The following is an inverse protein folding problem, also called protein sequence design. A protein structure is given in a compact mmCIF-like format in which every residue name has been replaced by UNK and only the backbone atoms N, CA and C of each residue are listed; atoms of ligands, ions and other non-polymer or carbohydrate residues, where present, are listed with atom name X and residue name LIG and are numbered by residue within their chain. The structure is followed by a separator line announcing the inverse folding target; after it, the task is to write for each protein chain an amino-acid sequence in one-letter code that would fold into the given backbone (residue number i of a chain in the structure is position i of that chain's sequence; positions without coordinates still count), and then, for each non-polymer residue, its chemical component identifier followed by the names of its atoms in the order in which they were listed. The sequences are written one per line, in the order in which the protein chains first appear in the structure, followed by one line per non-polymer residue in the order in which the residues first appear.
data_IF_944845377617
#
_entry.id   IF_944845377617
#
_cell.length_a   1.000
_cell.length_b   1.000
_cell.length_c   1.000
_cell.angle_alpha   90.00
_cell.angle_beta   90.00
_cell.angle_gamma   90.00
#
_symmetry.space_group_name_H-M   'P 1'
#
loop_
_entity.id
_entity.type
_entity.pdbx_description
1 polymer ?
#
# COMPACT_ATOMS: atom_id res chain seq x y z
N UNK A 1 3.74 6.50 7.83
CA UNK A 1 3.94 7.89 8.38
C UNK A 1 2.41 7.85 9.37
N UNK A 2 2.65 9.46 10.33
CA UNK A 2 2.19 9.82 10.89
C UNK A 2 1.13 10.69 9.75
N UNK A 3 -0.51 10.65 10.43
CA UNK A 3 -1.44 11.52 9.67
C UNK A 3 -2.00 10.04 8.24
N UNK A 4 -1.30 8.46 8.50
CA UNK A 4 -1.74 7.26 7.57
C UNK A 4 -2.95 7.34 7.95
N UNK A 5 -4.10 6.52 7.33
CA UNK A 5 -5.69 5.93 7.34
C UNK A 5 -5.46 5.06 7.75
N UNK A 6 -5.85 5.09 8.77
CA UNK A 6 -5.51 3.12 9.93
C UNK A 6 -6.28 2.32 9.36
N UNK A 7 -7.46 2.31 8.78
CA UNK A 7 -8.43 1.21 8.56
C UNK A 7 -7.51 0.83 7.22
N UNK A 8 -6.96 1.66 6.36
CA UNK A 8 -6.58 1.21 5.38
C UNK A 8 -5.09 0.42 5.33
N UNK A 9 -4.20 0.50 6.21
CA UNK A 9 -2.89 0.44 6.72
C UNK A 9 -3.13 -0.82 7.59
N UNK A 10 -3.72 -0.97 8.38
CA UNK A 10 -4.25 -2.17 9.11
C UNK A 10 -5.23 -3.68 8.30
N UNK A 11 -5.80 -2.83 7.73
CA UNK A 11 -6.72 -3.91 7.40
C UNK A 11 -5.81 -4.52 6.31
N UNK A 12 -5.20 -4.42 5.28
CA UNK A 12 -3.98 -4.93 4.32
C UNK A 12 -3.22 -6.00 5.63
N UNK A 13 -2.68 -5.47 6.72
CA UNK A 13 -2.17 -6.19 7.55
C UNK A 13 -2.55 -7.47 7.96
N UNK A 14 -3.86 -7.03 8.56
CA UNK A 14 -4.78 -8.33 8.98
C UNK A 14 -5.13 -9.10 8.00
N UNK A 15 -4.73 -8.87 6.79
CA UNK A 15 -5.43 -9.22 5.54
C UNK A 15 -4.12 -10.89 5.23
N UNK A 16 -2.81 -10.03 5.09
CA UNK A 16 -1.32 -10.55 4.79
C UNK A 16 -1.19 -11.66 5.81
N UNK A 17 -1.34 -11.36 7.00
CA UNK A 17 -1.20 -12.39 8.15
C UNK A 17 -2.12 -13.20 7.99
N UNK A 18 -3.04 -13.56 7.66
CA UNK A 18 -4.21 -14.44 7.51
C UNK A 18 -3.80 -15.30 6.87
N UNK A 19 -3.06 -14.76 5.77
CA UNK A 19 -2.75 -15.44 4.57
C UNK A 19 -1.58 -16.19 4.64
N UNK A 20 -1.14 -16.22 6.17
CA UNK A 20 0.30 -16.89 6.22
C UNK A 20 1.50 -16.49 5.46
N UNK A 21 1.23 -15.25 5.30
CA UNK A 21 2.16 -14.14 4.61
C UNK A 21 3.11 -13.48 5.48
N UNK A 22 4.35 -12.85 5.57
CA UNK A 22 4.92 -12.13 6.50
C UNK A 22 4.69 -10.95 5.78
N UNK A 23 4.64 -9.76 7.02
CA UNK A 23 4.53 -8.35 6.65
C UNK A 23 4.82 -7.42 7.65
N UNK A 24 5.77 -6.22 7.48
CA UNK A 24 6.11 -5.55 8.48
C UNK A 24 5.96 -4.26 8.36
N UNK A 25 5.01 -3.84 9.10
CA UNK A 25 4.78 -2.29 9.56
C UNK A 25 5.73 -1.53 10.01
N UNK A 26 6.20 -0.65 8.99
CA UNK A 26 7.63 0.08 8.86
C UNK A 26 7.56 1.43 9.05
N UNK A 27 7.48 2.62 9.99
CA UNK A 27 7.55 3.63 10.26
C UNK A 27 8.43 4.60 9.57
N UNK A 28 8.30 5.42 9.65
CA UNK A 28 9.18 6.66 8.54
C UNK A 28 9.41 7.71 9.81
N UNK A 29 8.67 7.55 11.01
CA UNK A 29 8.74 8.88 11.86
C UNK A 29 10.47 8.99 12.89
N UNK A 30 11.12 7.64 12.13
CA UNK A 30 11.90 7.59 13.78
C UNK A 30 12.21 6.71 14.58
N UNK A 31 10.27 6.81 15.14
CA UNK A 31 10.34 6.12 16.08
C UNK A 31 8.91 4.58 15.87
N UNK A 32 9.06 3.75 16.53
CA UNK A 32 8.02 2.73 16.27
C UNK A 32 6.52 3.25 16.17
N UNK A 33 6.11 4.62 16.75
CA UNK A 33 4.80 5.16 17.27
C UNK A 33 4.84 5.59 16.09
N UNK A 34 3.18 5.40 15.71
CA UNK A 34 2.48 5.90 14.69
C UNK A 34 1.36 6.85 15.12
N UNK A 35 0.91 8.03 15.03
CA UNK A 35 -0.64 8.46 15.09
C UNK A 35 -0.95 8.94 13.61
N UNK A 36 -2.40 8.12 13.79
CA UNK A 36 -3.21 7.92 12.34
C UNK A 36 -4.11 9.43 11.87
N UNK A 37 -4.41 9.78 10.78
CA UNK A 37 -5.40 10.86 10.63
C UNK A 37 -6.59 10.85 11.54
N UNK A 38 -6.83 10.05 11.95
CA UNK A 38 -8.67 10.78 13.00
C UNK A 38 -7.61 10.01 14.16
N UNK A 39 -6.47 10.05 14.67
CA UNK A 39 -5.72 10.34 16.17
C UNK A 39 -6.20 9.05 16.78
N UNK A 40 -5.83 7.65 16.07
CA UNK A 40 -5.50 6.70 16.70
C UNK A 40 -3.80 6.02 16.81
N UNK A 41 -3.45 5.78 17.47
CA UNK A 41 -2.24 5.88 17.77
C UNK A 41 -1.67 4.61 18.20
N UNK A 42 -0.77 3.40 17.50
CA UNK A 42 -0.35 2.47 16.90
C UNK A 42 0.88 2.09 16.63
N UNK A 43 1.70 0.64 17.02
CA UNK A 43 2.89 0.45 17.04
C UNK A 43 3.75 -0.16 15.84
N UNK A 44 4.75 0.04 15.21
CA UNK A 44 4.95 -0.52 13.66
C UNK A 44 5.73 -1.60 14.72
N UNK A 45 6.06 -2.29 13.72
CA UNK A 45 7.36 -3.82 13.49
C UNK A 45 8.71 -3.29 14.03
N UNK A 46 8.90 -2.10 13.21
CA UNK A 46 10.44 -1.68 12.82
C UNK A 46 9.94 0.24 12.17
N UNK A 47 11.24 0.50 12.06
CA UNK A 47 11.50 1.61 11.73
C UNK A 47 12.56 1.55 10.38
N UNK A 48 12.10 3.14 9.53
CA UNK A 48 13.11 2.91 8.28
C UNK A 48 14.57 2.45 8.32
N UNK A 49 15.54 2.99 9.40
CA UNK A 49 16.31 2.90 9.61
C UNK A 49 17.16 1.62 10.04
N UNK A 50 16.01 0.83 10.67
CA UNK A 50 16.71 -0.63 10.94
C UNK A 50 16.10 -1.79 9.79
N UNK A 51 15.36 -1.25 9.23
CA UNK A 51 14.53 -1.93 7.83
C UNK A 51 15.25 -2.25 6.96
N UNK A 52 15.90 -3.73 6.46
CA UNK A 52 16.64 -3.99 5.57
C UNK A 52 15.41 -4.43 4.03
N UNK A 53 15.66 -3.32 3.20
CA UNK A 53 15.05 -3.18 1.95
C UNK A 53 14.82 -4.47 0.97
N UNK A 54 15.81 -4.91 1.39
CA UNK A 54 16.57 -5.75 0.11
C UNK A 54 16.17 -7.13 0.40
N UNK A 55 15.32 -7.32 1.52
CA UNK A 55 14.83 -8.61 1.76
C UNK A 55 13.17 -8.66 2.02
N UNK A 56 12.76 -7.11 1.17
CA UNK A 56 11.06 -7.57 1.30
C UNK A 56 10.89 -7.94 -0.12
N UNK A 57 9.85 -8.63 -0.89
CA UNK A 57 8.96 -8.65 -2.06
C UNK A 57 8.45 -7.44 -2.70
N UNK A 58 7.84 -6.94 -1.74
CA UNK A 58 6.89 -5.33 -2.21
C UNK A 58 7.06 -4.69 -1.04
N UNK A 59 5.98 -3.36 -1.78
CA UNK A 59 6.02 -2.46 -0.43
C UNK A 59 4.40 -1.82 -0.41
N UNK A 60 3.96 -1.44 0.61
CA UNK A 60 2.64 -1.14 0.53
C UNK A 60 2.35 0.18 1.16
N UNK A 61 1.91 1.01 0.33
CA UNK A 61 1.53 2.58 0.97
C UNK A 61 0.27 2.70 1.26
N UNK A 62 -0.36 2.78 2.69
CA UNK A 62 -1.51 3.24 2.86
C UNK A 62 -1.79 5.17 2.66
N UNK A 63 -2.96 5.46 2.74
CA UNK A 63 -3.07 6.79 2.45
C UNK A 63 -3.53 7.39 3.40
N UNK A 64 -4.22 8.50 3.48
CA UNK A 64 -4.56 9.49 4.67
C UNK A 64 -3.76 10.61 4.36
N UNK A 65 -4.42 12.14 5.23
CA UNK A 65 -3.64 13.18 5.06
C UNK A 65 -3.65 13.10 6.66
N UNK A 66 -1.63 14.08 6.93
CA UNK A 66 -0.64 14.01 5.61
C UNK A 66 0.13 13.25 5.88
N UNK A 67 -0.14 11.66 6.16
CA UNK A 67 0.58 10.60 5.75
C UNK A 67 1.04 10.42 4.26
N UNK A 68 0.10 10.57 3.66
CA UNK A 68 0.61 10.74 2.19
C UNK A 68 1.42 11.17 1.25
N UNK A 69 1.66 12.90 2.15
CA UNK A 69 2.64 14.07 1.70
C UNK A 69 3.91 13.31 2.13
N UNK A 70 3.95 12.92 3.94
CA UNK A 70 4.78 12.61 4.18
C UNK A 70 5.57 11.19 3.54
N UNK A 71 5.22 10.46 2.98
CA UNK A 71 5.37 9.45 2.05
C UNK A 71 6.24 9.95 0.93
N UNK A 72 5.56 10.95 0.24
CA UNK A 72 6.15 11.80 -0.96
C UNK A 72 7.33 12.24 -0.79
N UNK A 73 7.45 12.88 0.38
CA UNK A 73 8.77 13.71 0.82
C UNK A 73 9.69 12.65 1.05
N UNK A 74 9.52 11.74 1.55
CA UNK A 74 10.54 10.69 2.24
C UNK A 74 11.11 10.12 1.21
N UNK A 75 12.77 10.20 0.59
CA UNK A 75 14.09 9.79 0.19
C UNK A 75 14.29 8.39 0.02
N UNK A 76 13.66 7.80 1.38
CA UNK A 76 13.91 6.43 1.36
C UNK A 76 12.73 5.36 0.61
N UNK A 77 11.73 6.41 1.19
CA UNK A 77 10.21 5.44 0.16
C UNK A 77 9.99 5.74 -1.04
N UNK A 78 10.63 7.10 -1.61
CA UNK A 78 10.62 7.16 -2.77
C UNK A 78 11.70 6.17 -4.04
N UNK A 79 12.80 6.08 -3.38
CA UNK A 79 13.97 5.21 -3.70
C UNK A 79 13.31 3.45 -3.62
N UNK A 80 12.96 3.09 -2.77
CA UNK A 80 12.39 1.58 -2.60
C UNK A 80 11.77 1.31 -3.60
N UNK A 81 10.15 2.50 -4.00
CA UNK A 81 9.54 2.34 -4.49
C UNK A 81 9.86 1.64 -6.14
N UNK A 82 10.75 2.80 -6.76
CA UNK A 82 11.87 3.16 -8.10
C UNK A 82 12.65 1.34 -7.86
N UNK A 83 13.40 1.15 -7.39
CA UNK A 83 14.00 -0.62 -7.07
C UNK A 83 12.79 -1.33 -7.70
N UNK A 84 12.45 -1.67 -6.41
CA UNK A 84 11.11 -2.54 -6.07
C UNK A 84 10.12 -2.53 -7.72
N UNK A 85 9.62 -1.13 -8.32
CA UNK A 85 9.15 -1.34 -9.61
C UNK A 85 10.06 -2.05 -10.73
N UNK A 86 11.26 -1.67 -10.78
CA UNK A 86 12.49 -2.08 -11.42
C UNK A 86 13.00 -3.70 -11.37
N UNK A 87 12.80 -4.07 -9.85
CA UNK A 87 13.20 -5.84 -9.40
C UNK A 87 12.03 -6.43 -10.53
N UNK A 88 10.65 -5.69 -10.73
CA UNK A 88 9.75 -6.84 -10.26
C UNK A 88 8.88 -6.97 -9.43
N UNK A 89 9.28 -6.41 -8.28
CA UNK A 89 8.73 -7.26 -6.86
C UNK A 89 7.58 -6.10 -7.04
N UNK A 90 6.32 -6.13 -6.02
CA UNK A 90 4.66 -5.56 -5.89
C UNK A 90 5.85 -4.12 -5.05
N UNK A 91 4.73 -3.11 -5.95
CA UNK A 91 4.39 -1.97 -5.48
C UNK A 91 3.13 -1.24 -5.58
N UNK A 92 2.47 -1.89 -4.29
CA UNK A 92 0.64 -1.23 -4.12
C UNK A 92 0.38 0.00 -3.06
N UNK A 93 -0.61 0.88 -3.68
CA UNK A 93 -0.81 1.82 -2.85
C UNK A 93 -2.57 2.24 -2.83
N UNK A 94 -3.19 2.79 -1.55
CA UNK A 94 -4.43 3.16 -1.28
C UNK A 94 -4.34 4.70 -1.37
N UNK A 95 -6.10 4.89 -1.89
CA UNK A 95 -6.96 5.67 -1.30
C UNK A 95 -5.71 7.31 -2.35
N UNK A 96 -4.92 8.27 -1.75
CA UNK A 96 -4.14 9.19 -2.24
C UNK A 96 -2.76 8.47 -2.29
N UNK A 97 -2.11 7.97 -1.71
CA UNK A 97 -1.25 6.70 -1.68
C UNK A 97 -0.72 6.78 -3.40
N UNK A 98 -1.38 6.40 -4.26
CA UNK A 98 -0.86 6.31 -5.90
C UNK A 98 -0.66 7.68 -6.42
N UNK A 99 -0.87 8.55 -5.25
CA UNK A 99 0.14 9.73 -6.18
C UNK A 99 1.45 9.76 -5.89
N UNK A 100 1.59 9.32 -5.10
CA UNK A 100 3.33 8.81 -4.41
C UNK A 100 4.33 8.23 -5.33
N UNK A 101 3.34 6.94 -6.33
CA UNK A 101 3.79 6.26 -7.46
C UNK A 101 3.79 7.19 -8.37
N UNK A 102 2.99 7.65 -8.79
CA UNK A 102 3.06 8.82 -10.16
C UNK A 102 4.17 9.72 -9.81
N UNK A 103 4.42 10.18 -8.66
CA UNK A 103 5.50 11.01 -8.60
C UNK A 103 6.99 10.50 -8.69
N UNK A 104 6.74 9.13 -8.22
CA UNK A 104 8.23 8.10 -8.30
C UNK A 104 8.23 7.66 -9.71
N UNK A 105 6.95 8.13 -10.76
CA UNK A 105 7.67 7.77 -12.46
C UNK A 105 7.25 6.63 -12.65
N UNK A 106 6.47 5.79 -11.75
CA UNK A 106 6.47 4.35 -11.96
C UNK A 106 5.05 3.97 -12.57
N UNK A 107 3.95 5.05 -12.74
CA UNK A 107 3.11 4.82 -13.34
C UNK A 107 2.54 5.13 -14.74
N UNK A 108 4.04 5.15 -15.37
CA UNK A 108 4.02 5.92 -16.86
C UNK A 108 3.70 4.07 -17.67
N UNK A 109 2.78 4.12 -18.47
CA UNK A 109 2.06 3.60 -19.43
C UNK A 109 1.23 2.29 -18.70
N UNK A 110 1.15 2.56 -17.10
CA UNK A 110 0.42 1.58 -16.14
C UNK A 110 -1.24 2.00 -15.77
N UNK A 111 -2.05 0.83 -15.58
CA UNK A 111 -3.85 0.90 -14.96
C UNK A 111 -3.39 1.06 -13.33
N UNK A 112 -3.87 2.80 -13.46
CA UNK A 112 -3.63 2.71 -12.03
C UNK A 112 -5.46 3.59 -11.30
N UNK A 113 -5.42 3.25 -10.47
CA UNK A 113 -6.92 4.05 -9.27
C UNK A 113 -6.52 4.78 -8.64
N UNK A 114 -6.56 5.39 -7.77
CA UNK A 114 -6.56 6.56 -6.49
C UNK A 114 -8.16 6.71 -6.08
N UNK A 115 -7.74 7.73 -4.63
CA UNK A 115 -9.41 8.30 -4.47
C UNK A 115 -9.27 9.84 -5.15
N UNK A 116 -10.83 9.42 -5.39
CA UNK A 116 -11.29 10.61 -5.90
C UNK A 116 -10.49 12.18 -5.78
N UNK A 117 -10.48 12.92 -6.90
CA UNK A 117 -9.46 14.15 -6.94
C UNK A 117 -8.03 13.95 -6.84
N UNK A 118 -7.56 13.13 -6.92
CA UNK A 118 -6.02 12.01 -7.32
C UNK A 118 -5.38 12.59 -8.76
N UNK A 119 -6.85 11.78 -9.78
CA UNK A 119 -6.26 11.49 -10.83
C UNK A 119 -5.43 11.84 -11.35
N UNK A 120 -5.51 13.49 -11.55
CA UNK A 120 -4.29 14.49 -12.21
C UNK A 120 -2.98 14.32 -11.62
N UNK A 121 -2.68 13.58 -10.50
CA UNK A 121 -1.52 13.00 -9.73
C UNK A 121 -0.95 11.81 -10.15
N UNK A 122 -1.66 10.78 -10.70
CA UNK A 122 -1.32 9.64 -11.38
C UNK A 122 -0.55 10.01 -12.70
N UNK A 123 0.36 10.63 -12.65
CA UNK A 123 1.57 10.69 -14.04
C UNK A 123 1.50 9.58 -14.88
N UNK A 124 1.19 9.90 -15.97
CA UNK A 124 1.73 8.81 -17.25
C UNK A 124 0.76 7.63 -17.23
N UNK A 125 -0.16 7.55 -16.17
CA UNK A 125 -1.14 6.19 -15.85
C UNK A 125 -2.80 6.14 -16.60
N UNK A 126 -2.79 5.55 -17.35
CA UNK A 126 -4.32 4.89 -17.43
C UNK A 126 -5.71 4.92 -16.41
N UNK A 127 -6.05 6.64 -16.00
CA UNK A 127 -6.87 6.32 -14.48
C UNK A 127 -7.89 5.24 -14.64
N UNK A 128 -8.20 4.30 -13.73
CA UNK A 128 -9.58 3.28 -13.93
C UNK A 128 -10.28 3.81 -12.32
N UNK A 129 -11.19 3.51 -12.06
CA UNK A 129 -12.34 3.90 -11.43
C UNK A 129 -12.82 2.96 -10.36
N UNK A 130 -12.42 1.30 -11.25
CA UNK A 130 -11.99 0.14 -10.05
C UNK A 130 -11.93 0.27 -8.75
N UNK A 131 -12.55 -0.24 -7.85
CA UNK A 131 -12.52 -1.07 -6.53
C UNK A 131 -11.14 -1.11 -6.14
N UNK A 132 -10.69 -2.25 -7.06
CA UNK A 132 -8.74 -1.95 -7.16
C UNK A 132 -8.41 -2.62 -8.23
N UNK A 133 -7.30 -2.10 -8.87
CA UNK A 133 -6.66 -1.57 -10.44
C UNK A 133 -5.61 -2.70 -9.85
N UNK A 134 -5.02 -3.92 -10.63
CA UNK A 134 -3.95 -4.58 -10.92
C UNK A 134 -3.24 -4.24 -12.32
N UNK A 135 -2.16 -4.09 -12.49
CA UNK A 135 -1.23 -4.00 -13.99
C UNK A 135 0.11 -4.42 -13.64
N UNK A 136 0.03 -5.82 -14.10
CA UNK A 136 1.82 -6.58 -13.75
C UNK A 136 2.08 -6.52 -12.29
N UNK A 137 3.18 -5.96 -11.58
CA UNK A 137 3.91 -5.79 -10.20
C UNK A 137 3.17 -4.58 -9.69
N UNK A 138 2.36 -3.80 -10.05
CA UNK A 138 1.57 -2.49 -9.26
C UNK A 138 -0.35 -2.87 -9.00
N UNK A 139 -0.36 -2.44 -7.73
CA UNK A 139 -1.56 -2.56 -7.44
C UNK A 139 -2.05 -1.44 -6.63
N UNK A 140 -3.19 -1.02 -6.99
CA UNK A 140 -3.86 0.22 -6.68
C UNK A 140 -4.99 -0.01 -6.53
N UNK A 141 -6.08 1.23 -5.17
CA UNK A 141 -6.89 1.08 -4.96
C UNK A 141 -7.51 2.36 -4.19
N UNK A 142 -9.02 2.84 -4.50
CA UNK A 142 -9.28 3.32 -3.99
C UNK A 142 -9.88 4.47 -2.21
N UNK A 143 -9.45 3.70 -2.10
CA UNK A 143 -9.42 4.31 -0.60
C UNK A 143 -10.25 3.38 0.25
N UNK A 144 -10.51 3.51 1.92
CA UNK A 144 -11.11 3.26 2.59
C UNK A 144 -12.26 1.89 2.48
N UNK A 145 -12.98 1.92 1.71
CA UNK A 145 -14.23 1.24 1.80
C UNK A 145 -13.80 0.24 0.67
N UNK A 146 -12.54 0.15 -0.18
CA UNK A 146 -11.87 -0.42 -0.85
C UNK A 146 -10.84 -1.57 -0.07
N UNK A 147 -10.03 -1.28 1.01
CA UNK A 147 -9.52 -1.74 1.81
C UNK A 147 -9.28 -3.20 2.12
N UNK A 148 -10.24 -3.92 2.09
CA UNK A 148 -10.79 -5.37 1.89
C UNK A 148 -10.27 -5.71 0.82
N UNK A 149 -10.85 -5.26 -0.48
CA UNK A 149 -10.53 -5.91 -1.46
C UNK A 149 -9.39 -5.58 -2.02
N UNK A 150 -8.66 -4.47 -1.72
CA UNK A 150 -7.01 -4.00 -1.88
C UNK A 150 -6.12 -5.18 -1.08
N UNK A 151 -6.29 -5.31 0.11
CA UNK A 151 -5.54 -6.76 0.70
C UNK A 151 -5.75 -7.76 0.81
N UNK A 152 -6.85 -8.33 0.01
CA UNK A 152 -7.03 -9.55 -0.92
C UNK A 152 -6.26 -9.83 -2.10
N UNK A 153 -6.02 -8.81 -2.99
CA UNK A 153 -5.79 -8.43 -3.81
C UNK A 153 -3.59 -8.55 -4.17
N UNK A 154 -3.50 -7.81 -2.61
CA UNK A 154 -1.80 -7.87 -2.53
C UNK A 154 -1.71 -8.88 -1.93
N UNK A 155 -2.44 -10.04 -0.73
CA UNK A 155 -2.01 -11.15 -1.05
C UNK A 155 -2.48 -12.31 -1.60
N UNK A 156 -3.18 -12.28 -2.90
CA UNK A 156 -3.37 -12.68 -3.85
C UNK A 156 -1.85 -12.62 -4.89
N UNK A 157 -1.39 -11.94 -5.03
CA UNK A 157 0.01 -11.42 -5.20
C UNK A 157 1.01 -12.68 -4.95
N UNK A 158 1.14 -13.29 -3.92
CA UNK A 158 1.77 -13.77 -3.41
C UNK A 158 1.51 -15.72 -2.77
N UNK A 159 -0.08 -15.45 -2.97
CA UNK A 159 -0.58 -16.98 -2.48
C UNK A 159 -1.75 -17.15 -4.14
N UNK A 160 -2.11 -18.83 -3.59
CA UNK A 160 -3.10 -18.92 -4.67
C UNK A 160 -4.72 -18.57 -3.99
N UNK A 161 -5.79 -18.71 -5.05
CA UNK A 161 -6.63 -18.79 -5.01
C UNK A 161 -7.24 -19.64 -3.63
N UNK A 162 -7.00 -20.74 -3.23
CA UNK A 162 -7.61 -21.34 -2.22
C UNK A 162 -7.48 -20.63 -1.04
N UNK A 163 -6.03 -20.39 -0.73
CA UNK A 163 -5.83 -19.41 0.54
C UNK A 163 -6.49 -18.40 0.55
N UNK A 164 -6.71 -17.27 -0.81
CA UNK A 164 -7.16 -16.07 -0.76
C UNK A 164 -8.67 -16.58 -0.26
N UNK A 165 -9.41 -17.62 -0.68
CA UNK A 165 -11.02 -18.08 -0.35
C UNK A 165 -11.13 -18.71 1.19
N UNK A 166 -10.43 -19.26 1.65
CA UNK A 166 -9.96 -19.31 3.04
C UNK A 166 -10.08 -18.37 3.50
N UNK A 167 -9.32 -16.91 3.18
CA UNK A 167 -9.02 -15.74 4.13
C UNK A 167 -10.40 -15.44 4.26
N UNK A 168 -10.68 -15.05 2.98
CA UNK A 168 -12.60 -14.36 2.65
C UNK A 168 -13.47 -14.88 4.05
N UNK A 169 -13.89 -16.16 4.09
CA UNK A 169 -14.13 -17.14 4.51
C UNK A 169 -14.51 -16.73 5.99
N UNK A 170 -13.11 -16.44 6.71
CA UNK A 170 -12.28 -16.24 7.84
C UNK A 170 -12.82 -14.58 8.32
N UNK A 171 -13.32 -13.85 6.91
CA UNK A 171 -13.64 -12.25 7.26
C UNK A 171 -15.18 -12.28 7.24
N UNK A 172 -15.89 -13.17 6.75
CA UNK A 172 -17.01 -13.12 6.22
C UNK A 172 -16.98 -12.19 5.08
N UNK A 173 -16.21 -12.50 4.26
CA UNK A 173 -16.50 -11.52 2.91
C UNK A 173 -16.83 -12.17 1.61
N UNK A 174 -18.49 -11.62 1.21
CA UNK A 174 -18.76 -12.22 0.45
C UNK A 174 -18.76 -11.81 -1.28
#
# INVERSE_FOLDING_TARGET
ADGCEEVEALTVVDIVRRAKLEIDMISINGTKQVTSSRNVTFMTDTIKEEADFSAYDGIILPGGMPGTVHLGEDETVSQVIREFAKEGKLVAAICAAPSVLGQAGILNGKKAACHPGFEEKLTGAEVFFSPVVCDGNVITSRGMGTAVPFGLAVARYFTDDATIEHVKAGLVYA
#
